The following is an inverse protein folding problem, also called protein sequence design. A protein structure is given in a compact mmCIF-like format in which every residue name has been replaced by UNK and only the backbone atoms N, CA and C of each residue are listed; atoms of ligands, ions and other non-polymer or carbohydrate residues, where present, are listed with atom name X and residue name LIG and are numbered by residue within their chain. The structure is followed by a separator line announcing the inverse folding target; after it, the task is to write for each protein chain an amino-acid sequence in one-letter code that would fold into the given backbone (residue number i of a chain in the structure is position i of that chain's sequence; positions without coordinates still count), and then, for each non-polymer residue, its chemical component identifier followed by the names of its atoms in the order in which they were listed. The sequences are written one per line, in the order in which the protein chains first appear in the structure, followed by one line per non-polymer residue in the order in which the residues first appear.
data_IF_378818053040
#
_entry.id   IF_378818053040
#
_cell.length_a   1.000
_cell.length_b   1.000
_cell.length_c   1.000
_cell.angle_alpha   90.00
_cell.angle_beta   90.00
_cell.angle_gamma   90.00
#
_symmetry.space_group_name_H-M   'P 1'
#
loop_
_entity.id
_entity.type
_entity.pdbx_description
1 polymer ?
#
# COMPACT_ATOMS: atom_id res chain seq x y z
N UNK A 1 18.66 34.52 11.86
CA UNK A 1 17.54 33.21 11.76
C UNK A 1 17.02 32.86 10.42
N UNK A 2 17.69 31.75 10.32
CA UNK A 2 17.50 30.58 8.94
C UNK A 2 16.01 30.92 8.82
N UNK A 3 15.28 30.89 7.65
CA UNK A 3 13.79 30.87 7.00
C UNK A 3 13.88 29.33 6.73
N UNK A 4 12.61 28.72 7.68
CA UNK A 4 12.45 27.87 7.19
C UNK A 4 11.09 27.50 6.59
N UNK A 5 10.64 26.22 5.95
CA UNK A 5 8.78 25.78 5.62
C UNK A 5 8.63 24.18 6.29
N UNK A 6 7.30 24.34 6.38
CA UNK A 6 6.30 23.31 6.79
C UNK A 6 5.76 23.20 5.76
N UNK A 7 5.48 21.92 5.49
CA UNK A 7 4.41 21.40 4.86
C UNK A 7 3.23 21.14 4.80
N UNK A 8 1.96 21.88 4.70
CA UNK A 8 0.74 21.32 5.61
C UNK A 8 -0.36 21.26 4.51
N UNK A 9 -1.81 20.66 5.30
CA UNK A 9 -2.79 21.18 4.40
C UNK A 9 -3.40 21.98 4.60
N UNK A 10 -4.32 22.90 2.88
CA UNK A 10 -4.26 24.15 3.25
C UNK A 10 -5.34 24.42 4.47
N UNK A 11 -6.47 23.43 4.47
CA UNK A 11 -7.40 23.60 5.95
C UNK A 11 -6.96 23.37 7.30
N UNK A 12 -5.62 23.56 7.43
CA UNK A 12 -5.13 23.64 8.36
C UNK A 12 -4.43 25.12 8.68
N UNK A 13 -4.56 25.88 7.70
CA UNK A 13 -4.12 26.91 8.24
C UNK A 13 -4.38 28.50 9.17
N UNK A 14 -5.55 28.21 9.44
CA UNK A 14 -6.83 29.13 10.33
C UNK A 14 -6.11 28.40 11.46
N UNK A 15 -6.12 27.65 11.83
CA UNK A 15 -5.34 26.71 13.62
C UNK A 15 -4.17 27.04 13.44
N UNK A 16 -3.38 27.25 12.43
CA UNK A 16 -1.56 27.13 12.48
C UNK A 16 -1.38 29.07 12.97
N UNK A 17 -2.15 29.70 12.00
CA UNK A 17 -2.10 31.29 12.29
C UNK A 17 -2.76 31.20 14.16
N UNK A 18 -4.03 30.91 14.43
CA UNK A 18 -4.01 30.83 15.65
C UNK A 18 -3.09 30.53 16.94
N UNK A 19 -2.92 29.22 16.71
CA UNK A 19 -1.95 29.06 17.86
C UNK A 19 -0.69 27.93 17.29
N UNK A 20 0.23 28.48 16.17
CA UNK A 20 1.26 28.25 15.72
C UNK A 20 1.32 26.68 14.92
N UNK A 21 2.12 25.61 14.61
CA UNK A 21 2.79 24.53 13.99
C UNK A 21 2.67 23.71 15.32
N UNK A 22 1.63 23.09 15.58
CA UNK A 22 1.75 21.60 16.51
C UNK A 22 2.28 20.59 15.90
N UNK A 23 2.76 20.06 16.49
CA UNK A 23 3.39 18.50 16.40
C UNK A 23 2.45 17.77 15.85
N UNK A 24 2.40 16.04 14.89
CA UNK A 24 1.51 15.78 14.56
C UNK A 24 1.04 14.76 15.70
N UNK A 25 -0.03 14.32 15.81
CA UNK A 25 -0.80 13.38 16.32
C UNK A 25 -0.22 11.74 16.18
N UNK A 26 0.29 11.51 14.99
CA UNK A 26 0.59 10.10 14.34
C UNK A 26 2.18 10.08 14.54
N UNK A 27 2.71 11.49 13.99
CA UNK A 27 4.54 11.34 14.46
C UNK A 27 4.81 12.24 15.63
N UNK A 28 4.47 12.83 16.74
CA UNK A 28 4.63 13.61 17.71
C UNK A 28 6.01 14.71 17.30
N UNK A 29 5.92 15.00 15.99
CA UNK A 29 6.69 16.03 15.85
C UNK A 29 6.59 16.84 14.59
N UNK A 30 6.73 18.19 14.70
CA UNK A 30 6.84 18.89 13.49
C UNK A 30 7.87 18.97 12.45
N UNK A 31 7.80 18.63 11.41
CA UNK A 31 8.90 18.37 9.85
C UNK A 31 9.10 19.86 9.65
N UNK A 32 10.08 20.44 8.91
CA UNK A 32 10.35 21.71 8.33
C UNK A 32 11.54 20.93 7.62
N UNK A 33 11.77 22.30 6.84
CA UNK A 33 12.91 22.17 5.84
C UNK A 33 13.66 23.87 5.70
N UNK A 34 15.20 23.67 5.24
CA UNK A 34 15.22 25.48 5.04
C UNK A 34 15.67 25.76 3.99
N UNK A 35 14.77 26.78 3.60
CA UNK A 35 14.72 27.54 2.33
C UNK A 35 15.91 27.61 1.96
N UNK A 36 17.14 27.83 2.62
CA UNK A 36 18.41 27.97 1.99
C UNK A 36 18.91 26.60 1.23
N UNK A 37 18.60 25.72 1.29
CA UNK A 37 18.59 24.51 0.62
C UNK A 37 18.18 24.42 -1.21
N UNK A 38 17.17 25.49 -1.36
CA UNK A 38 16.81 25.50 -2.87
C UNK A 38 15.66 25.14 -2.75
N UNK A 39 14.70 25.81 -3.61
CA UNK A 39 12.95 25.24 -3.72
C UNK A 39 12.74 23.74 -3.91
N UNK A 40 13.41 23.33 -4.82
CA UNK A 40 12.99 21.71 -4.95
C UNK A 40 13.61 20.71 -3.40
N UNK A 41 14.69 21.00 -3.00
CA UNK A 41 15.01 20.65 -1.67
C UNK A 41 13.65 20.73 -0.57
N UNK A 42 13.74 21.83 0.03
CA UNK A 42 12.78 22.58 0.81
C UNK A 42 11.70 22.07 0.87
N UNK A 43 11.32 21.65 -0.87
CA UNK A 43 9.46 21.05 -1.12
C UNK A 43 9.50 19.49 -1.36
N UNK A 44 10.71 18.95 -1.07
CA UNK A 44 11.08 17.74 -1.95
C UNK A 44 9.86 17.03 -1.28
N UNK A 45 9.41 16.82 0.14
CA UNK A 45 8.11 16.21 0.33
C UNK A 45 5.84 16.41 -0.36
N UNK A 46 6.30 17.92 -0.93
CA UNK A 46 5.16 17.89 -1.16
C UNK A 46 4.33 16.88 -1.89
N UNK A 47 4.97 16.71 -3.24
CA UNK A 47 4.07 15.07 -3.37
C UNK A 47 4.13 14.53 -2.97
N UNK A 48 4.90 13.66 -2.23
CA UNK A 48 4.35 12.60 -1.06
C UNK A 48 3.02 12.95 -0.26
N UNK A 49 3.70 14.35 0.21
CA UNK A 49 2.07 14.94 1.58
C UNK A 49 0.54 15.01 0.78
N UNK A 50 0.76 14.92 -0.89
CA UNK A 50 -0.36 15.23 -1.50
C UNK A 50 -0.50 13.95 -1.86
N UNK A 51 -0.66 12.77 -2.09
CA UNK A 51 -0.36 11.44 -2.11
C UNK A 51 -1.21 10.65 -0.43
N UNK A 52 -0.31 10.57 0.51
CA UNK A 52 -0.39 10.23 2.00
C UNK A 52 -1.74 10.95 2.30
N UNK A 53 -2.00 12.26 2.58
CA UNK A 53 -3.34 12.73 2.89
C UNK A 53 -4.31 12.61 2.06
N UNK A 54 -4.01 12.56 0.75
CA UNK A 54 -5.44 12.47 0.18
C UNK A 54 -5.93 14.20 0.44
N UNK A 55 -4.86 15.23 0.51
CA UNK A 55 -5.34 16.12 0.57
C UNK A 55 -5.59 17.24 -0.98
N UNK A 56 -6.48 17.79 -1.35
CA UNK A 56 -6.50 18.34 -2.99
C UNK A 56 -5.51 19.53 -2.84
N UNK A 57 -5.26 20.54 -1.84
CA UNK A 57 -4.46 21.43 -1.63
C UNK A 57 -3.25 21.38 -0.62
N UNK A 58 -2.29 22.18 -0.88
CA UNK A 58 -1.36 22.09 0.41
C UNK A 58 -1.28 23.64 0.37
N UNK A 59 -0.20 23.77 1.92
CA UNK A 59 0.59 25.18 1.96
C UNK A 59 2.17 24.90 2.80
N UNK A 60 2.56 25.92 2.04
CA UNK A 60 4.04 26.00 2.40
C UNK A 60 4.08 27.11 3.86
N UNK A 61 4.29 27.18 5.33
CA UNK A 61 3.97 27.90 5.97
C UNK A 61 5.48 27.79 6.55
N UNK A 62 6.12 29.54 6.21
CA UNK A 62 7.46 29.82 6.34
C UNK A 62 7.46 30.65 7.75
N UNK A 63 8.70 30.38 8.63
CA UNK A 63 8.83 30.17 9.43
C UNK A 63 10.30 31.01 10.11
N UNK A 64 10.21 31.43 11.02
CA UNK A 64 12.20 31.67 11.60
C UNK A 64 12.26 31.21 13.01
N UNK A 65 13.83 30.57 13.17
CA UNK A 65 13.92 30.04 14.60
C UNK A 65 15.52 30.40 14.36
N UNK A 66 15.90 30.79 15.78
CA UNK A 66 17.23 31.16 16.18
C UNK A 66 18.04 29.88 15.78
N UNK A 67 19.61 30.15 15.52
CA UNK A 67 20.23 29.33 14.69
C UNK A 67 20.57 28.10 16.00
N UNK A 68 20.66 28.44 17.35
CA UNK A 68 21.28 28.52 18.23
C UNK A 68 19.95 26.94 19.32
N UNK A 69 18.87 26.88 18.29
CA UNK A 69 17.94 25.69 18.65
C UNK A 69 18.26 24.48 18.17
N UNK A 70 18.12 23.70 19.22
CA UNK A 70 18.94 21.86 18.40
C UNK A 70 17.05 21.27 17.95
N UNK A 71 17.78 20.55 16.72
CA UNK A 71 16.88 20.01 15.87
C UNK A 71 17.52 19.14 15.92
N UNK A 72 16.35 17.75 15.65
CA UNK A 72 16.63 17.01 14.92
C UNK A 72 17.06 16.93 13.49
N UNK A 73 17.94 16.26 13.19
CA UNK A 73 17.81 15.88 11.51
C UNK A 73 18.66 14.48 10.58
N UNK A 74 18.42 14.37 9.87
CA UNK A 74 19.18 13.18 8.66
C UNK A 74 18.42 13.16 8.06
N UNK A 75 18.46 11.35 6.92
CA UNK A 75 17.67 10.62 5.94
C UNK A 75 16.64 10.30 6.49
N UNK A 76 15.58 10.16 5.70
CA UNK A 76 14.32 9.69 5.82
C UNK A 76 14.97 7.96 5.97
N UNK A 77 14.26 7.26 6.89
CA UNK A 77 14.59 6.08 7.55
C UNK A 77 16.07 5.77 8.07
N UNK A 78 16.56 6.83 8.40
CA UNK A 78 17.95 6.61 9.13
C UNK A 78 17.87 7.33 10.50
N UNK A 79 18.64 6.84 11.20
CA UNK A 79 19.31 7.22 12.30
C UNK A 79 19.11 8.69 12.60
N UNK A 80 18.49 9.88 13.42
CA UNK A 80 18.59 11.04 13.16
C UNK A 80 19.48 11.74 14.08
N UNK A 81 20.13 12.90 14.23
CA UNK A 81 20.96 13.17 14.94
C UNK A 81 20.53 14.53 15.58
N UNK A 82 20.57 15.12 16.75
CA UNK A 82 20.40 16.63 17.41
C UNK A 82 21.80 17.33 17.29
N UNK A 83 21.03 18.43 16.58
CA UNK A 83 22.63 19.55 16.16
C UNK A 83 21.52 20.34 16.57
N UNK A 84 22.93 21.92 16.96
CA UNK A 84 22.12 23.02 16.51
C UNK A 84 21.40 23.28 14.92
N UNK A 85 21.21 24.08 14.91
CA UNK A 85 19.97 24.53 13.70
C UNK A 85 20.75 25.38 12.51
N UNK A 86 22.12 25.73 13.00
CA UNK A 86 22.68 26.88 12.05
C UNK A 86 23.77 25.60 11.53
N UNK A 87 24.24 24.53 12.54
CA UNK A 87 24.67 23.85 12.13
C UNK A 87 24.17 22.54 11.23
N UNK A 88 23.54 21.77 11.73
CA UNK A 88 22.75 21.06 11.16
C UNK A 88 22.54 21.46 9.79
N UNK A 89 21.89 23.03 9.61
CA UNK A 89 21.58 23.58 7.91
C UNK A 89 22.75 23.91 7.07
N UNK A 90 24.40 23.89 7.90
CA UNK A 90 25.57 23.56 7.35
C UNK A 90 25.94 22.32 6.44
N UNK A 91 25.33 21.46 7.62
CA UNK A 91 25.67 20.38 6.67
C UNK A 91 24.80 19.74 6.15
N UNK A 92 23.74 19.72 6.15
CA UNK A 92 22.71 19.84 4.64
C UNK A 92 23.23 20.73 3.57
N UNK A 93 23.78 21.86 3.62
CA UNK A 93 24.69 22.79 2.17
C UNK A 93 25.63 21.79 1.73
N UNK A 94 26.52 21.15 2.51
CA UNK A 94 27.60 20.05 2.40
C UNK A 94 27.06 18.84 1.68
N UNK A 95 26.42 18.87 2.21
CA UNK A 95 26.19 17.06 1.21
C UNK A 95 26.12 17.22 -0.56
N UNK A 96 26.29 16.01 -0.62
CA UNK A 96 26.55 15.93 -2.58
C UNK A 96 24.73 15.62 -2.50
N UNK A 97 24.01 14.43 -2.11
CA UNK A 97 23.04 14.59 -2.05
C UNK A 97 22.19 14.97 -1.21
N UNK A 98 21.61 15.89 -1.06
CA UNK A 98 20.51 16.35 -0.54
C UNK A 98 18.54 15.56 0.00
N UNK A 99 18.72 14.63 -1.08
CA UNK A 99 17.49 14.24 -1.24
C UNK A 99 17.17 13.48 -0.16
N UNK A 100 16.37 13.35 0.50
CA UNK A 100 15.26 12.08 1.24
C UNK A 100 16.25 12.95 2.78
N UNK A 101 16.92 14.16 2.95
CA UNK A 101 17.37 14.62 4.48
C UNK A 101 15.90 15.27 4.60
N UNK A 102 15.87 15.36 6.16
CA UNK A 102 14.66 15.90 6.81
C UNK A 102 14.99 16.58 7.95
N UNK A 103 14.31 17.42 8.64
CA UNK A 103 14.52 18.42 9.87
C UNK A 103 13.14 18.02 10.63
N UNK A 104 13.61 18.04 12.00
CA UNK A 104 12.43 17.67 12.71
C UNK A 104 12.20 18.38 14.06
N UNK A 105 11.13 18.93 14.82
CA UNK A 105 11.30 19.26 16.33
C UNK A 105 10.37 18.78 16.63
N UNK A 106 10.45 18.41 18.61
CA UNK A 106 9.00 17.80 18.93
C UNK A 106 8.34 18.83 19.49
N UNK A 107 8.85 19.86 19.47
CA UNK A 107 8.30 21.31 20.42
C UNK A 107 7.22 21.73 19.17
N UNK A 108 6.04 22.37 19.71
CA UNK A 108 5.43 23.23 18.57
C UNK A 108 6.10 24.10 18.36
N UNK A 109 5.99 25.18 17.43
CA UNK A 109 6.51 26.24 16.79
C UNK A 109 5.22 26.98 17.02
N UNK A 110 6.06 28.52 17.90
CA UNK A 110 4.94 29.51 18.34
C UNK A 110 4.33 30.46 16.50
N UNK A 111 3.53 30.98 16.60
CA UNK A 111 2.45 31.55 15.91
C UNK A 111 3.31 32.90 15.35
N UNK A 112 3.92 33.71 16.49
CA UNK A 112 4.93 34.76 16.22
C UNK A 112 5.95 34.95 15.23
N UNK A 113 6.44 33.23 15.09
CA UNK A 113 7.51 33.14 14.11
C UNK A 113 7.41 32.75 12.97
N UNK A 114 6.05 32.47 11.96
CA UNK A 114 5.54 32.43 11.15
C UNK A 114 5.55 33.95 10.33
N UNK A 115 6.51 34.06 8.99
CA UNK A 115 6.57 35.19 8.40
C UNK A 115 5.40 34.78 7.16
N UNK A 116 5.36 33.73 6.41
CA UNK A 116 4.61 33.80 5.50
C UNK A 116 3.75 32.11 5.20
N UNK A 117 2.38 32.57 4.88
CA UNK A 117 2.14 31.45 4.44
C UNK A 117 1.57 31.38 2.63
N UNK A 118 2.44 30.37 2.19
CA UNK A 118 1.72 30.32 0.36
C UNK A 118 1.30 29.14 -0.04
N UNK A 119 0.02 29.21 -0.75
CA UNK A 119 -0.64 28.16 -1.38
C UNK A 119 0.47 27.20 -2.24
N UNK A 120 0.75 25.88 -2.28
CA UNK A 120 1.03 25.07 -3.56
C UNK A 120 0.51 24.40 -4.43
N UNK A 121 0.26 24.98 -5.43
CA UNK A 121 -0.61 24.59 -6.74
C UNK A 121 0.31 23.60 -7.42
N UNK A 122 1.22 23.16 -7.47
CA UNK A 122 2.16 21.94 -8.59
C UNK A 122 3.11 21.60 -7.06
N UNK A 123 2.42 20.65 -6.33
CA UNK A 123 3.48 19.66 -5.45
C UNK A 123 4.16 19.15 -6.37
N UNK A 124 5.92 19.43 -6.05
CA UNK A 124 7.34 19.37 -6.08
C UNK A 124 7.41 18.19 -5.70
N UNK A 125 8.35 17.06 -5.93
CA UNK A 125 9.29 16.19 -4.96
C UNK A 125 9.61 15.12 -5.71
N UNK A 126 10.59 14.11 -4.90
CA UNK A 126 9.92 13.00 -5.64
C UNK A 126 9.41 11.86 -5.31
N UNK A 127 9.05 10.46 -5.94
CA UNK A 127 7.94 9.62 -5.54
C UNK A 127 8.08 8.40 -5.40
N UNK A 128 7.34 7.83 -4.25
CA UNK A 128 7.91 6.64 -3.42
C UNK A 128 9.05 6.72 -2.58
N UNK A 129 10.44 7.16 -2.93
CA UNK A 129 11.02 7.50 -1.86
C UNK A 129 12.24 8.27 -2.49
N UNK A 130 13.50 8.83 -1.86
CA UNK A 130 14.43 9.86 -2.41
C UNK A 130 15.06 9.04 -3.69
N UNK A 131 15.66 9.53 -4.78
CA UNK A 131 16.11 9.04 -5.90
C UNK A 131 15.46 7.56 -6.77
N UNK A 132 13.83 7.70 -6.37
CA UNK A 132 13.26 7.01 -6.98
C UNK A 132 13.05 6.93 -8.80
N UNK A 133 13.58 8.61 -9.34
CA UNK A 133 13.16 9.04 -10.40
C UNK A 133 14.34 8.00 -10.99
N UNK A 134 13.98 7.74 -12.00
CA UNK A 134 14.81 6.82 -13.02
C UNK A 134 14.64 5.36 -13.10
N UNK A 135 14.26 4.73 -11.69
CA UNK A 135 13.70 3.50 -11.48
C UNK A 135 12.17 3.42 -11.86
N UNK A 136 12.08 2.10 -12.39
CA UNK A 136 10.75 1.72 -12.33
C UNK A 136 10.08 0.97 -11.23
N UNK A 137 8.84 1.45 -10.89
CA UNK A 137 8.27 1.50 -9.79
C UNK A 137 7.77 -0.13 -9.45
N UNK A 138 7.84 -0.71 -7.97
CA UNK A 138 7.23 -1.68 -7.64
C UNK A 138 6.00 -1.96 -7.10
N UNK A 139 5.11 -2.98 -8.58
CA UNK A 139 4.08 -2.98 -7.96
C UNK A 139 2.77 -4.19 -7.33
N UNK A 140 4.03 -4.38 -5.94
CA UNK A 140 3.77 -5.59 -5.04
C UNK A 140 2.77 -5.16 -3.94
N UNK A 141 2.13 -5.78 -3.36
CA UNK A 141 0.56 -5.23 -2.13
C UNK A 141 1.35 -4.46 -1.29
N UNK A 142 2.51 -4.54 -0.92
CA UNK A 142 3.35 -3.51 0.23
C UNK A 142 3.73 -2.47 -0.41
N UNK A 143 3.77 -1.97 -2.01
CA UNK A 143 4.73 -0.74 -2.49
C UNK A 143 3.10 0.15 -3.23
N UNK A 144 2.20 -0.96 -3.97
CA UNK A 144 1.20 -0.12 -4.30
C UNK A 144 0.59 -0.51 -3.97
N UNK A 145 -0.38 1.05 -3.27
CA UNK A 145 -1.96 0.69 -3.22
C UNK A 145 -2.79 0.44 -3.97
N UNK A 146 -3.88 -0.16 -3.57
CA UNK A 146 -4.93 -0.63 -3.90
C UNK A 146 -5.72 0.34 -4.21
N UNK A 147 -6.51 -0.09 -5.04
CA UNK A 147 -7.31 1.27 -5.77
C UNK A 147 -7.57 2.56 -6.40
N UNK A 148 -5.77 2.78 -6.87
CA UNK A 148 -5.83 3.92 -7.97
C UNK A 148 -5.74 3.61 -8.74
N UNK A 149 -6.34 4.72 -9.60
CA UNK A 149 -6.36 4.49 -11.33
C UNK A 149 -5.10 4.29 -11.88
N UNK A 150 -5.20 2.67 -13.09
CA UNK A 150 -3.98 2.39 -13.07
C UNK A 150 -3.32 1.59 -12.81
N UNK A 151 -3.81 1.50 -11.53
CA UNK A 151 -2.50 0.61 -10.38
C UNK A 151 -2.84 -0.74 -10.74
N UNK A 152 -4.25 -1.24 -11.52
CA UNK A 152 -4.50 -2.84 -11.35
C UNK A 152 -3.97 -2.94 -12.80
N UNK A 153 -3.44 -2.45 -13.99
CA UNK A 153 -2.74 -2.53 -14.97
C UNK A 153 -1.40 -2.83 -14.90
N UNK A 154 -0.91 -1.55 -14.25
CA UNK A 154 0.22 -1.18 -13.95
C UNK A 154 0.94 -2.45 -12.62
N UNK A 155 0.24 -3.05 -12.24
CA UNK A 155 0.82 -4.21 -11.48
C UNK A 155 0.87 -5.50 -12.16
N UNK A 156 -0.18 -5.75 -13.05
CA UNK A 156 -0.51 -7.05 -14.47
C UNK A 156 1.03 -7.04 -15.28
N UNK A 157 0.73 -5.69 -15.35
CA UNK A 157 2.34 -5.58 -16.34
C UNK A 157 4.16 -5.51 -15.05
N UNK A 158 3.80 -5.30 -13.70
CA UNK A 158 4.94 -5.86 -13.33
C UNK A 158 5.10 -7.17 -12.97
N UNK A 159 4.23 -7.74 -12.47
CA UNK A 159 3.91 -9.39 -12.48
C UNK A 159 4.03 -10.41 -13.93
N UNK A 160 3.70 -9.64 -14.70
CA UNK A 160 4.01 -10.16 -16.42
C UNK A 160 6.16 -10.22 -16.25
N UNK A 161 6.51 -9.10 -16.07
CA UNK A 161 7.95 -8.84 -16.26
C UNK A 161 8.74 -9.85 -15.28
N UNK A 162 8.33 -10.09 -13.50
CA UNK A 162 8.61 -11.14 -13.00
C UNK A 162 8.40 -12.50 -13.52
N UNK A 163 8.02 -13.10 -14.56
CA UNK A 163 7.19 -14.25 -14.38
C UNK A 163 6.09 -14.76 -13.39
N UNK A 164 5.60 -14.14 -12.80
CA UNK A 164 4.75 -14.05 -11.29
C UNK A 164 3.12 -13.88 -12.46
N UNK A 165 2.99 -14.03 -13.50
CA UNK A 165 1.80 -14.08 -13.99
C UNK A 165 0.74 -14.93 -13.59
N UNK A 166 -0.44 -14.55 -12.93
CA UNK A 166 -1.36 -15.68 -12.65
C UNK A 166 -2.11 -16.26 -14.23
N UNK A 167 -1.56 -17.61 -14.04
CA UNK A 167 -2.49 -18.37 -15.81
C UNK A 167 -3.73 -17.70 -16.51
N UNK A 168 -3.69 -17.25 -17.20
CA UNK A 168 -4.75 -16.65 -17.78
C UNK A 168 -6.23 -17.86 -17.95
N UNK A 169 -7.29 -17.86 -17.50
CA UNK A 169 -7.80 -18.89 -17.09
C UNK A 169 -8.35 -19.69 -18.31
N UNK A 170 -8.34 -19.37 -19.49
CA UNK A 170 -7.96 -20.21 -20.82
C UNK A 170 -7.31 -21.18 -20.43
N UNK A 171 -6.03 -20.68 -20.54
CA UNK A 171 -4.63 -21.91 -20.16
C UNK A 171 -5.07 -22.38 -18.97
N UNK A 172 -5.51 -21.93 -17.99
CA UNK A 172 -5.66 -23.04 -16.85
C UNK A 172 -6.70 -24.34 -17.37
N UNK A 173 -7.96 -23.59 -18.01
CA UNK A 173 -9.14 -24.56 -17.82
C UNK A 173 -7.70 -25.38 -18.98
N UNK A 174 -7.39 -25.49 -20.11
CA UNK A 174 -6.82 -26.37 -21.04
C UNK A 174 -5.49 -27.57 -20.06
N UNK A 175 -5.03 -26.89 -19.20
CA UNK A 175 -3.96 -27.60 -18.41
C UNK A 175 -4.69 -28.16 -17.54
N UNK A 176 -5.54 -28.30 -16.97
CA UNK A 176 -6.76 -29.16 -15.84
C UNK A 176 -7.69 -30.18 -16.84
N UNK A 177 -7.55 -29.67 -18.02
CA UNK A 177 -8.22 -30.74 -18.86
C UNK A 177 -7.02 -32.10 -19.96
N UNK A 178 -5.75 -31.43 -19.53
CA UNK A 178 -4.89 -32.22 -20.46
C UNK A 178 -3.44 -33.03 -19.59
N UNK A 179 -3.33 -32.32 -18.23
CA UNK A 179 -2.80 -32.54 -17.25
C UNK A 179 -2.88 -33.67 -16.51
N UNK A 180 -1.98 -34.86 -16.10
CA UNK A 180 -2.42 -35.59 -14.64
C UNK A 180 -1.05 -35.81 -13.58
N UNK A 181 -0.03 -34.09 -13.99
CA UNK A 181 1.03 -33.70 -13.14
C UNK A 181 -0.09 -33.08 -12.21
N UNK A 182 -0.02 -33.53 -10.74
CA UNK A 182 -0.61 -32.49 -9.20
C UNK A 182 0.16 -31.16 -9.15
N UNK A 183 1.36 -31.08 -9.72
CA UNK A 183 1.84 -29.84 -9.03
C UNK A 183 1.72 -28.75 -9.84
N UNK A 184 1.28 -29.33 -11.47
CA UNK A 184 0.65 -28.45 -12.53
C UNK A 184 -0.62 -28.20 -12.22
N UNK A 185 -1.53 -29.41 -12.15
CA UNK A 185 -3.05 -28.62 -11.71
C UNK A 185 -3.28 -27.70 -10.29
N UNK A 186 -2.27 -28.35 -9.42
CA UNK A 186 -2.33 -26.87 -8.34
C UNK A 186 -2.17 -25.78 -8.61
N UNK A 187 -1.24 -26.36 -9.80
CA UNK A 187 -0.52 -24.15 -10.44
C UNK A 187 -1.77 -23.59 -10.99
N UNK A 188 -2.61 -24.76 -11.96
CA UNK A 188 -3.60 -23.77 -12.55
C UNK A 188 -4.62 -23.69 -11.39
N UNK A 189 -5.11 -24.55 -10.37
CA UNK A 189 -6.12 -23.89 -10.02
C UNK A 189 -5.87 -22.19 -8.94
N UNK A 190 -4.80 -21.77 -8.93
CA UNK A 190 -4.55 -20.27 -8.60
C UNK A 190 -5.25 -19.79 -9.53
N UNK A 191 -5.35 -19.70 -10.54
CA UNK A 191 -5.83 -18.83 -11.30
C UNK A 191 -7.30 -18.52 -10.93
N UNK A 192 -7.96 -19.13 -10.34
CA UNK A 192 -9.60 -19.26 -9.70
C UNK A 192 -9.72 -19.32 -8.10
N UNK A 193 -8.20 -18.41 -7.66
CA UNK A 193 -8.48 -18.09 -6.45
C UNK A 193 -8.53 -16.46 -6.43
N UNK A 194 -9.14 -15.80 -5.42
CA UNK A 194 -9.02 -14.28 -4.98
C UNK A 194 -10.05 -13.38 -5.73
N UNK A 195 -11.02 -13.95 -7.01
CA UNK A 195 -12.18 -13.75 -7.28
C UNK A 195 -12.98 -14.51 -7.30
N UNK A 196 -14.43 -13.97 -7.03
CA UNK A 196 -15.93 -14.57 -7.99
C UNK A 196 -16.12 -15.01 -8.80
N UNK A 197 -16.12 -16.31 -9.39
CA UNK A 197 -16.70 -16.35 -10.46
C UNK A 197 -18.25 -17.01 -10.35
N UNK A 198 -18.56 -17.53 -11.63
CA UNK A 198 -20.03 -16.89 -11.97
C UNK A 198 -20.36 -18.51 -12.93
N UNK A 199 -19.61 -19.15 -13.73
CA UNK A 199 -19.24 -19.95 -15.02
C UNK A 199 -19.35 -21.02 -13.83
N UNK A 200 -19.84 -22.43 -14.72
CA UNK A 200 -20.09 -23.87 -14.20
C UNK A 200 -18.70 -24.20 -13.71
N UNK A 201 -18.06 -24.25 -12.65
CA UNK A 201 -17.19 -25.18 -12.06
C UNK A 201 -17.36 -27.06 -12.22
N UNK A 202 -17.92 -27.62 -12.79
CA UNK A 202 -18.04 -28.86 -13.26
C UNK A 202 -17.18 -29.53 -13.66
N UNK A 203 -15.83 -28.80 -14.34
CA UNK A 203 -14.60 -29.04 -14.79
C UNK A 203 -13.90 -29.23 -13.84
N UNK A 204 -13.85 -28.84 -12.60
CA UNK A 204 -13.05 -29.52 -11.13
C UNK A 204 -13.43 -30.48 -10.91
N UNK A 205 -14.68 -31.00 -10.75
CA UNK A 205 -14.91 -32.03 -10.19
C UNK A 205 -14.04 -33.15 -10.01
N UNK A 206 -14.00 -33.59 -11.00
CA UNK A 206 -12.63 -35.11 -11.45
C UNK A 206 -12.02 -34.54 -11.05
N UNK A 207 -10.91 -33.59 -10.83
CA UNK A 207 -9.84 -33.35 -9.58
C UNK A 207 -10.14 -34.00 -8.42
N UNK A 208 -11.36 -34.20 -7.68
CA UNK A 208 -12.08 -34.46 -6.17
C UNK A 208 -11.46 -36.11 -6.21
N UNK A 209 -11.28 -36.81 -7.11
CA UNK A 209 -11.78 -38.45 -7.23
C UNK A 209 -9.86 -38.71 -6.64
N UNK A 210 -8.93 -37.70 -6.61
CA UNK A 210 -7.89 -38.06 -6.90
C UNK A 210 -7.35 -38.67 -5.48
N UNK A 211 -6.22 -39.19 -5.23
CA UNK A 211 -5.64 -39.45 -4.13
C UNK A 211 -4.60 -38.69 -2.76
N UNK A 212 -4.44 -37.54 -3.92
CA UNK A 212 -3.37 -36.51 -3.38
C UNK A 212 -4.34 -35.45 -2.53
N UNK A 213 -3.93 -35.49 -1.28
CA UNK A 213 -4.49 -34.94 -0.38
C UNK A 213 -4.44 -33.12 -0.55
N UNK A 214 -3.54 -32.78 -1.27
CA UNK A 214 -3.43 -30.95 -1.25
C UNK A 214 -4.24 -30.71 -2.37
N UNK A 215 -4.02 -31.48 -3.85
CA UNK A 215 -4.26 -31.30 -4.97
C UNK A 215 -5.97 -31.67 -5.01
N UNK A 216 -6.79 -32.46 -3.51
CA UNK A 216 -8.55 -31.99 -3.20
C UNK A 216 -8.58 -31.09 -2.56
N UNK A 217 -7.99 -30.95 -1.38
CA UNK A 217 -7.67 -29.44 -1.10
C UNK A 217 -7.93 -28.07 -1.50
N UNK A 218 -6.30 -27.81 -2.75
CA UNK A 218 -6.62 -26.55 -3.35
C UNK A 218 -8.22 -26.58 -4.22
N UNK A 219 -8.77 -27.67 -4.80
CA UNK A 219 -9.76 -27.88 -5.64
C UNK A 219 -11.08 -27.35 -5.18
N UNK A 220 -11.41 -28.16 -3.75
CA UNK A 220 -12.06 -27.45 -2.95
C UNK A 220 -11.94 -25.83 -2.61
N UNK A 221 -10.62 -25.62 -2.55
CA UNK A 221 -10.69 -23.99 -2.33
C UNK A 221 -10.98 -22.94 -3.45
N UNK A 222 -10.36 -23.38 -4.73
CA UNK A 222 -10.89 -23.36 -5.65
C UNK A 222 -12.36 -23.25 -6.25
N UNK A 223 -13.26 -24.47 -5.95
CA UNK A 223 -14.91 -24.08 -6.36
C UNK A 223 -15.26 -23.59 -5.45
N UNK A 224 -14.98 -23.12 -4.20
CA UNK A 224 -15.57 -21.95 -3.28
C UNK A 224 -15.47 -21.08 -4.04
N UNK A 225 -14.53 -20.44 -4.88
CA UNK A 225 -14.60 -19.31 -5.12
C UNK A 225 -15.85 -18.82 -6.52
N UNK A 226 -16.78 -20.04 -6.86
CA UNK A 226 -17.39 -19.89 -7.70
C UNK A 226 -19.07 -19.54 -7.10
N UNK A 227 -19.92 -18.98 -7.40
CA UNK A 227 -20.86 -18.36 -7.11
C UNK A 227 -22.13 -19.16 -8.11
N UNK A 228 -22.25 -20.36 -8.16
CA UNK A 228 -22.76 -21.41 -8.64
C UNK A 228 -23.86 -21.58 -7.99
N UNK A 229 -24.88 -22.33 -8.42
CA UNK A 229 -25.84 -23.54 -7.86
C UNK A 229 -24.75 -24.69 -7.64
N UNK A 230 -23.94 -25.36 -8.69
CA UNK A 230 -23.43 -26.70 -8.61
C UNK A 230 -22.03 -26.39 -7.60
N UNK A 231 -21.65 -25.67 -7.42
CA UNK A 231 -20.63 -25.60 -6.30
C UNK A 231 -21.56 -25.90 -5.13
N UNK A 232 -22.76 -24.74 -4.78
CA UNK A 232 -23.57 -25.21 -3.54
C UNK A 232 -23.69 -26.46 -2.96
N UNK A 233 -24.02 -27.24 -4.41
CA UNK A 233 -24.78 -28.47 -4.62
C UNK A 233 -23.60 -29.25 -3.92
N UNK A 234 -22.54 -29.35 -4.59
CA UNK A 234 -21.18 -30.11 -4.07
C UNK A 234 -21.33 -30.26 -2.65
N UNK A 235 -21.01 -28.41 -1.56
CA UNK A 235 -20.60 -28.60 -0.95
C UNK A 235 -21.96 -29.09 0.28
N UNK A 236 -22.88 -29.10 0.17
CA UNK A 236 -24.10 -29.66 0.76
C UNK A 236 -24.29 -31.22 0.86
N UNK A 237 -23.55 -31.89 -0.26
CA UNK A 237 -23.16 -33.27 -0.31
C UNK A 237 -21.96 -33.69 0.25
N UNK A 238 -20.54 -33.30 -0.01
CA UNK A 238 -18.99 -33.26 0.52
C UNK A 238 -19.29 -33.62 1.68
N UNK A 239 -18.79 -34.68 2.32
CA UNK A 239 -18.07 -35.12 3.39
C UNK A 239 -16.42 -35.70 3.67
N UNK A 240 -16.58 -34.82 4.01
CA UNK A 240 -14.67 -35.74 4.94
C UNK A 240 -14.55 -35.92 6.10
N UNK A 241 -13.35 -36.63 6.83
CA UNK A 241 -13.59 -36.95 8.18
C UNK A 241 -12.55 -36.15 8.41
N UNK A 242 -11.54 -35.51 7.62
CA UNK A 242 -10.17 -34.30 8.05
C UNK A 242 -10.51 -33.19 8.50
N UNK A 243 -9.91 -32.60 9.99
CA UNK A 243 -10.88 -31.00 10.37
C UNK A 243 -10.16 -30.17 9.48
N UNK A 244 -9.34 -29.95 8.53
CA UNK A 244 -9.03 -29.08 7.80
C UNK A 244 -9.90 -28.76 6.54
N UNK A 245 -10.80 -29.55 5.63
CA UNK A 245 -11.26 -29.58 4.73
C UNK A 245 -13.02 -29.15 5.34
N UNK A 246 -13.04 -29.77 6.88
CA UNK A 246 -14.37 -29.26 7.46
C UNK A 246 -14.38 -27.74 7.70
N UNK A 247 -13.34 -27.37 8.34
CA UNK A 247 -13.03 -25.74 8.27
C UNK A 247 -13.40 -25.10 7.14
N UNK A 248 -12.52 -25.36 6.25
CA UNK A 248 -12.71 -24.92 4.84
C UNK A 248 -13.96 -25.02 4.05
N UNK A 249 -14.52 -25.57 4.08
CA UNK A 249 -16.33 -25.86 3.59
C UNK A 249 -17.21 -24.94 4.91
N UNK A 250 -16.66 -25.05 6.36
CA UNK A 250 -17.33 -23.98 7.19
C UNK A 250 -16.96 -22.25 6.50
N UNK A 251 -16.05 -22.53 6.33
CA UNK A 251 -15.74 -21.14 5.98
C UNK A 251 -16.45 -20.41 4.46
N UNK A 252 -16.35 -21.14 3.89
CA UNK A 252 -16.75 -21.28 2.72
C UNK A 252 -18.38 -21.33 2.21
N UNK A 253 -19.63 -21.42 3.11
CA UNK A 253 -20.27 -21.41 3.73
C UNK A 253 -20.55 -20.07 4.07
N UNK A 254 -19.89 -19.14 5.14
CA UNK A 254 -20.06 -18.47 5.55
C UNK A 254 -19.30 -17.18 4.84
N UNK A 255 -18.72 -17.37 4.05
CA UNK A 255 -18.37 -16.09 2.96
C UNK A 255 -19.81 -16.36 1.93
N UNK A 256 -20.13 -17.22 1.59
CA UNK A 256 -20.88 -17.46 0.75
C UNK A 256 -22.38 -17.27 1.01
N UNK A 257 -22.93 -17.15 2.55
CA UNK A 257 -24.21 -17.16 3.15
C UNK A 257 -25.03 -18.55 2.64
N UNK A 258 -24.16 -19.09 2.48
CA UNK A 258 -25.10 -20.84 2.30
C UNK A 258 -25.23 -21.39 3.42
N UNK A 259 -26.29 -22.23 3.30
CA UNK A 259 -27.47 -22.86 4.05
C UNK A 259 -27.23 -23.76 3.87
N UNK A 260 -26.66 -24.66 4.62
CA UNK A 260 -26.69 -26.10 4.12
C UNK A 260 -27.74 -26.85 4.82
N UNK A 261 -28.35 -26.31 6.23
CA UNK A 261 -29.41 -27.18 6.75
C UNK A 261 -30.97 -26.81 6.59
N UNK A 262 -31.40 -26.46 4.92
CA UNK A 262 -32.24 -26.79 4.73
C UNK A 262 -33.11 -27.56 3.07
N UNK A 263 -32.06 -28.35 2.74
CA UNK A 263 -32.34 -28.98 1.57
C UNK A 263 -31.93 -30.46 1.79
N UNK A 264 -32.81 -31.10 2.82
CA UNK A 264 -32.34 -32.93 2.83
C UNK A 264 -34.21 -33.05 3.08
N UNK A 265 -35.11 -32.58 2.08
CA UNK A 265 -36.53 -33.26 2.07
C UNK A 265 -36.98 -32.93 0.48
N UNK A 266 -36.22 -33.77 -0.60
CA UNK A 266 -36.49 -33.83 -2.00
C UNK A 266 -35.94 -35.03 -2.55
#
# INVERSE_FOLDING_TARGET
MPRLVHITASKAIPAIQRSGIKPSKRSGVVYFMPLAAGHYISHQWARELKNWQQQPTLAAIHFKLPSSVVVWHGYYYSPHQQDELGQAIRQLLALENPLGYEFFLEQAIDSSTISKIVPIHKPLGWRYFPSAHGRKPCYCPACARRGEYGQSAARQRWLAERGDLPLPVSKAREMIANSTDAIQLIWALEAFMGKTHRDDPSFLFSLLETDDELLRYQTLAAIGNFAHPKAKHLFASYSSDDPEVKELIAAIARKRNWNFAAESDQ
#
